data_IF_601596293331
#
_entry.id   IF_601596293331
#
_cell.length_a   1.000
_cell.length_b   1.000
_cell.length_c   1.000
_cell.angle_alpha   90.00
_cell.angle_beta   90.00
_cell.angle_gamma   90.00
#
_symmetry.space_group_name_H-M   'P 1'
#
loop_
_entity.id
_entity.type
_entity.pdbx_description
1 polymer ?
#
# COMPACT_ATOMS: atom_id res chain seq x y z
N UNK A 1 -11.24 27.35 -0.17
CA UNK A 1 -10.42 27.38 1.32
C UNK A 1 -8.98 26.93 1.54
N UNK A 2 -8.08 27.14 1.86
CA UNK A 2 -7.04 26.36 1.55
C UNK A 2 -7.10 24.71 2.07
N UNK A 3 -6.13 24.11 1.91
CA UNK A 3 -6.01 22.94 2.03
C UNK A 3 -5.17 22.49 3.63
N UNK A 4 -5.73 22.45 4.51
CA UNK A 4 -5.44 22.01 6.33
C UNK A 4 -4.91 20.59 5.67
N UNK A 5 -3.87 20.04 4.78
CA UNK A 5 -3.18 19.27 4.90
C UNK A 5 -3.02 18.65 6.64
N UNK A 6 -3.68 17.66 6.74
CA UNK A 6 -3.59 17.06 7.38
C UNK A 6 -2.26 16.57 8.28
N UNK A 7 -1.39 16.93 8.86
CA UNK A 7 -0.36 16.48 9.49
C UNK A 7 -0.65 15.36 10.66
N UNK A 8 -1.66 14.34 9.94
CA UNK A 8 -1.88 12.94 10.56
C UNK A 8 -0.61 12.47 10.64
N UNK A 9 0.40 12.21 12.22
CA UNK A 9 1.45 11.66 12.32
C UNK A 9 1.04 10.18 11.76
N UNK A 10 2.27 9.33 11.21
CA UNK A 10 2.44 8.20 10.37
C UNK A 10 1.81 7.00 11.61
N UNK A 11 1.77 7.04 12.62
CA UNK A 11 1.07 6.49 13.96
C UNK A 11 -0.48 6.25 13.89
N UNK A 12 -0.69 7.49 13.40
CA UNK A 12 -2.37 7.54 13.54
C UNK A 12 -3.04 7.35 12.08
N UNK A 13 -2.55 7.41 11.27
CA UNK A 13 -2.72 6.17 10.49
C UNK A 13 -2.66 4.79 9.86
N UNK A 14 -2.20 4.15 11.07
CA UNK A 14 -1.94 3.00 11.04
C UNK A 14 -3.08 2.14 11.22
N UNK A 15 -3.83 1.70 10.60
CA UNK A 15 -4.65 0.99 10.18
C UNK A 15 -5.02 0.11 11.28
N UNK A 16 -6.18 -0.25 12.04
CA UNK A 16 -6.72 -0.72 13.23
C UNK A 16 -6.36 -2.02 13.28
N UNK A 17 -6.34 -2.50 12.02
CA UNK A 17 -6.64 -4.44 11.43
C UNK A 17 -5.28 -4.71 11.20
N UNK A 18 -4.09 -3.92 11.31
CA UNK A 18 -2.33 -4.67 11.64
C UNK A 18 -2.21 -4.64 13.13
N UNK A 19 -2.90 -3.97 14.02
CA UNK A 19 -2.25 -3.58 15.63
C UNK A 19 -1.55 -5.00 15.73
N UNK A 20 -2.21 -6.05 15.64
CA UNK A 20 -1.75 -7.07 16.35
C UNK A 20 -0.64 -7.68 15.74
N UNK A 21 -0.11 -7.49 14.44
CA UNK A 21 0.21 -8.04 13.35
C UNK A 21 1.75 -7.65 13.43
N UNK A 22 2.61 -8.30 13.04
CA UNK A 22 4.12 -7.65 12.80
C UNK A 22 4.39 -7.13 11.43
N UNK A 23 3.91 -6.01 11.55
CA UNK A 23 4.04 -5.35 10.30
C UNK A 23 4.98 -3.64 10.50
N UNK A 24 5.68 -3.09 9.19
CA UNK A 24 6.05 -1.98 8.64
C UNK A 24 5.61 -1.36 7.81
N UNK A 25 5.03 0.10 8.05
CA UNK A 25 4.62 0.63 7.01
C UNK A 25 5.55 2.20 6.97
N UNK A 26 6.17 1.74 5.34
CA UNK A 26 7.27 2.76 5.58
C UNK A 26 6.74 3.89 4.46
N UNK A 27 7.23 5.11 5.18
CA UNK A 27 6.96 6.15 4.24
C UNK A 27 8.16 6.52 3.09
N UNK A 28 8.38 5.82 2.18
CA UNK A 28 9.55 6.44 0.90
C UNK A 28 9.95 7.85 0.88
N UNK A 29 9.23 9.09 0.97
CA UNK A 29 9.37 10.39 0.54
C UNK A 29 10.29 10.73 1.70
N UNK A 30 9.65 10.90 3.35
CA UNK A 30 9.67 10.85 4.57
C UNK A 30 11.44 10.37 5.28
N UNK A 31 11.76 9.29 4.89
CA UNK A 31 12.32 8.50 5.24
C UNK A 31 11.69 7.79 5.98
N UNK A 32 11.07 7.63 7.03
CA UNK A 32 10.38 7.10 8.22
C UNK A 32 9.06 5.96 8.12
N UNK A 33 9.38 4.96 9.19
CA UNK A 33 8.39 3.64 8.97
C UNK A 33 7.89 3.90 10.40
N UNK A 34 7.10 3.28 10.29
CA UNK A 34 6.58 2.74 11.54
C UNK A 34 6.12 1.46 11.62
N UNK A 35 6.66 0.94 12.79
CA UNK A 35 6.90 -0.71 13.20
C UNK A 35 5.36 -0.89 14.04
N UNK A 36 4.58 -2.10 13.85
CA UNK A 36 3.59 -2.41 14.76
C UNK A 36 4.01 -4.07 15.19
N UNK A 37 3.58 -3.92 16.59
CA UNK A 37 3.69 -5.16 17.15
C UNK A 37 2.84 -5.54 18.13
N UNK A 38 2.43 -6.43 18.12
CA UNK A 38 1.15 -6.20 19.80
C UNK A 38 0.88 -5.44 20.49
N UNK A 39 0.37 -4.36 19.35
CA UNK A 39 -0.45 -3.31 19.60
C UNK A 39 0.38 -2.42 19.96
N UNK A 40 1.78 -2.59 20.11
CA UNK A 40 2.81 -1.32 19.84
C UNK A 40 2.71 -0.61 18.78
N UNK A 41 3.29 0.48 18.46
CA UNK A 41 3.09 1.42 17.58
C UNK A 41 4.72 2.22 17.82
N UNK A 42 5.87 1.69 16.99
CA UNK A 42 7.42 2.57 17.20
C UNK A 42 7.52 3.31 15.99
N UNK A 43 7.81 4.65 15.64
CA UNK A 43 7.87 5.45 14.38
C UNK A 43 9.82 5.62 14.73
N UNK A 44 10.49 5.01 13.16
CA UNK A 44 11.67 5.29 13.24
C UNK A 44 12.22 5.70 12.29
N UNK A 45 13.42 6.11 11.96
CA UNK A 45 13.96 6.74 10.61
C UNK A 45 14.76 5.15 9.95
N UNK A 46 14.49 5.10 8.51
CA UNK A 46 14.92 3.85 7.91
C UNK A 46 16.14 4.53 7.06
N UNK A 47 17.35 4.09 7.69
CA UNK A 47 18.82 4.63 7.20
C UNK A 47 19.07 3.26 5.92
N UNK A 48 18.40 1.98 6.19
CA UNK A 48 19.11 1.18 5.30
C UNK A 48 17.76 1.00 3.75
N UNK A 49 18.43 0.95 2.74
CA UNK A 49 17.32 0.64 1.58
C UNK A 49 16.74 -0.70 1.70
N UNK A 50 15.34 -0.56 0.95
CA UNK A 50 14.19 -1.56 1.48
C UNK A 50 14.81 -3.04 0.61
N UNK A 51 14.94 -4.32 1.11
CA UNK A 51 15.02 -5.43 0.71
C UNK A 51 14.67 -5.35 -0.71
N UNK A 52 14.85 -6.16 -1.44
CA UNK A 52 14.15 -7.19 -2.34
C UNK A 52 13.49 -7.97 -2.20
N UNK A 53 12.29 -7.97 -2.82
CA UNK A 53 10.94 -9.08 -2.63
C UNK A 53 11.70 -10.56 -3.02
N UNK A 54 10.96 -10.98 -1.85
CA UNK A 54 11.39 -12.14 -1.65
C UNK A 54 10.08 -13.06 -2.59
N UNK A 55 10.69 -14.53 -2.93
CA UNK A 55 10.24 -15.45 -3.66
C UNK A 55 8.92 -15.75 -3.21
N UNK A 56 8.64 -15.54 -1.82
CA UNK A 56 6.48 -15.49 -1.51
C UNK A 56 5.92 -14.61 -1.79
N UNK A 57 6.80 -13.25 -1.38
CA UNK A 57 6.41 -12.11 -1.63
C UNK A 57 5.88 -11.75 -3.44
N UNK A 58 6.70 -12.32 -4.65
CA UNK A 58 6.57 -12.58 -5.56
C UNK A 58 5.37 -13.14 -6.21
N UNK A 59 5.43 -14.80 -5.41
CA UNK A 59 4.22 -15.83 -5.68
C UNK A 59 3.13 -14.62 -5.21
N UNK A 60 2.92 -14.29 -4.35
CA UNK A 60 1.87 -14.00 -3.93
C UNK A 60 1.15 -12.84 -4.93
N UNK A 61 1.99 -11.74 -5.15
CA UNK A 61 1.69 -10.93 -5.76
C UNK A 61 1.52 -11.21 -7.79
N UNK A 62 1.86 -12.46 -8.04
CA UNK A 62 1.71 -12.61 -9.57
C UNK A 62 0.32 -13.53 -9.00
N UNK A 63 0.00 -14.23 -8.26
CA UNK A 63 -1.54 -14.94 -7.54
C UNK A 63 -2.71 -13.79 -7.51
N UNK A 64 -2.02 -12.40 -6.81
CA UNK A 64 -3.55 -11.61 -7.08
C UNK A 64 -3.47 -10.99 -8.79
N UNK A 65 -1.67 -10.75 -9.64
CA UNK A 65 -2.64 -10.33 -10.99
C UNK A 65 -3.60 -11.40 -11.72
N UNK A 66 -3.27 -12.63 -11.76
CA UNK A 66 -3.95 -13.49 -12.02
C UNK A 66 -5.75 -13.52 -11.95
N UNK A 67 -5.69 -13.05 -10.09
CA UNK A 67 -6.94 -13.22 -9.83
C UNK A 67 -7.87 -11.94 -10.38
N UNK A 68 -7.24 -11.01 -10.57
CA UNK A 68 -7.27 -9.85 -10.88
C UNK A 68 -8.03 -9.74 -12.68
N UNK A 69 -6.98 -10.46 -13.38
CA UNK A 69 -7.24 -10.49 -14.99
C UNK A 69 -8.58 -11.54 -14.89
N UNK A 70 -8.65 -12.58 -14.27
CA UNK A 70 -9.40 -13.78 -14.73
C UNK A 70 -10.77 -13.33 -13.91
N UNK A 71 -10.89 -12.61 -12.90
CA UNK A 71 -12.22 -12.60 -12.22
C UNK A 71 -12.78 -11.47 -13.15
N UNK A 72 -11.73 -10.48 -13.60
CA UNK A 72 -12.78 -9.54 -14.28
C UNK A 72 -13.67 -9.89 -15.53
N UNK A 73 -14.87 -9.40 -15.15
CA UNK A 73 -16.03 -9.64 -16.02
C UNK A 73 -16.05 -8.31 -17.00
N UNK A 74 -15.48 -9.03 -18.29
CA UNK A 74 -15.23 -7.69 -19.36
C UNK A 74 -16.17 -6.62 -19.98
N UNK A 75 -17.51 -7.38 -19.75
CA UNK A 75 -18.81 -6.67 -20.27
C UNK A 75 -19.29 -5.67 -18.93
N UNK A 76 -18.59 -5.90 -17.88
CA UNK A 76 -18.91 -4.72 -17.05
C UNK A 76 -17.66 -4.45 -16.96
N UNK A 77 -16.76 -4.12 -17.43
CA UNK A 77 -15.44 -3.02 -17.64
C UNK A 77 -15.82 -1.51 -17.77
N UNK A 78 -15.55 -0.59 -16.86
CA UNK A 78 -16.19 1.07 -16.69
C UNK A 78 -14.80 1.42 -16.05
N UNK A 79 -14.13 2.03 -17.43
CA UNK A 79 -12.61 2.86 -17.47
C UNK A 79 -12.51 3.81 -16.16
N UNK A 80 -13.54 4.81 -16.67
CA UNK A 80 -13.90 6.21 -16.26
C UNK A 80 -14.19 5.97 -15.20
N UNK A 81 -15.20 4.60 -14.91
CA UNK A 81 -15.70 4.91 -13.06
C UNK A 81 -14.08 4.30 -12.51
N UNK A 82 -13.29 2.96 -12.97
CA UNK A 82 -11.70 2.82 -12.45
C UNK A 82 -11.00 4.15 -12.27
N UNK A 83 -11.12 4.92 -13.19
CA UNK A 83 -10.22 6.08 -13.73
C UNK A 83 -9.92 6.91 -12.04
N UNK A 84 -11.99 7.19 -11.81
CA UNK A 84 -12.57 8.25 -10.68
C UNK A 84 -11.55 7.52 -9.42
N UNK A 85 -12.23 6.66 -9.06
CA UNK A 85 -12.18 5.52 -8.09
C UNK A 85 -10.52 5.32 -7.69
N UNK A 86 -9.71 5.15 -9.01
CA UNK A 86 -8.69 4.23 -8.41
C UNK A 86 -8.18 5.19 -9.60
N UNK A 87 -7.51 6.30 -9.27
CA UNK A 87 -6.50 7.46 -9.78
C UNK A 87 -5.21 7.15 -10.21
N UNK A 88 -5.19 7.54 -11.22
CA UNK A 88 -3.64 6.45 -12.34
C UNK A 88 -2.25 7.32 -11.56
N UNK A 89 -2.39 8.22 -10.89
CA UNK A 89 -1.24 8.62 -10.01
C UNK A 89 -0.70 7.71 -8.88
N UNK A 90 -1.44 6.69 -8.50
CA UNK A 90 -1.09 5.82 -7.46
C UNK A 90 -1.16 4.63 -8.17
N UNK A 91 -1.44 4.24 -9.16
CA UNK A 91 -1.58 2.85 -9.82
C UNK A 91 -0.25 2.14 -9.95
N UNK A 92 0.86 3.59 -10.36
CA UNK A 92 2.73 2.97 -9.57
C UNK A 92 2.58 1.90 -8.65
N UNK A 93 2.19 1.99 -7.92
CA UNK A 93 2.41 1.39 -6.48
C UNK A 93 0.93 -0.12 -6.13
N UNK A 94 0.61 0.39 -7.26
CA UNK A 94 -0.74 -1.20 -7.08
C UNK A 94 0.11 -1.84 -7.60
N UNK A 95 -0.06 -3.35 -7.00
CA UNK A 95 0.25 -4.59 -8.07
C UNK A 95 -0.49 -4.76 -9.47
N UNK A 96 -1.80 -4.66 -9.07
CA UNK A 96 -2.39 -4.99 -10.25
C UNK A 96 -2.02 -4.28 -11.66
N UNK A 97 -1.99 -2.84 -11.48
CA UNK A 97 -1.65 -2.22 -12.57
C UNK A 97 -0.01 -2.00 -13.04
N UNK A 98 1.00 -2.93 -12.51
CA UNK A 98 2.29 -3.53 -12.45
C UNK A 98 2.43 -3.73 -13.69
N UNK A 99 3.55 -3.40 -14.94
CA UNK A 99 3.92 -3.98 -15.88
C UNK A 99 4.40 -5.73 -16.07
#
# INVERSE_FOLDING_TARGET
>A
APTEIYTFSLHDAFPIGFRDEKTILHDRKRGLAVFCHKGHIIQAEIIKPIPQETEEETFFSNLWKNYFETLAIKERENLTGQKRNVPLKYRKFMVEFEP
#
